data_IF_677734445750
#
_entry.id   IF_677734445750
#
_cell.length_a   1.000
_cell.length_b   1.000
_cell.length_c   1.000
_cell.angle_alpha   90.00
_cell.angle_beta   90.00
_cell.angle_gamma   90.00
#
_symmetry.space_group_name_H-M   'P 1'
#
loop_
_entity.id
_entity.type
_entity.pdbx_description
1 polymer ?
#
# COMPACT_ATOMS: atom_id res chain seq x y z
N UNK A 1 133.14 -53.56 45.61
CA UNK A 1 132.02 -53.68 45.87
C UNK A 1 130.54 -52.72 46.31
N UNK A 2 129.70 -53.08 45.43
CA UNK A 2 128.24 -52.82 44.65
C UNK A 2 127.36 -52.35 46.01
N UNK A 3 127.32 -50.93 45.70
CA UNK A 3 125.68 -50.50 46.04
C UNK A 3 125.27 -49.67 45.15
N UNK A 4 123.61 -50.56 44.50
CA UNK A 4 123.18 -49.73 43.53
C UNK A 4 121.97 -48.92 44.19
N UNK A 5 122.19 -47.64 44.06
CA UNK A 5 121.02 -47.11 44.59
C UNK A 5 119.53 -47.09 43.80
N UNK A 6 119.01 -48.50 44.38
CA UNK A 6 117.43 -48.74 43.66
C UNK A 6 116.51 -47.33 44.09
N UNK A 7 116.27 -46.33 43.39
CA UNK A 7 115.34 -45.09 43.39
C UNK A 7 114.00 -45.48 43.35
N UNK A 8 113.32 -46.68 44.25
CA UNK A 8 112.23 -47.19 43.70
C UNK A 8 111.30 -46.55 44.47
N UNK A 9 111.24 -45.53 45.00
CA UNK A 9 110.04 -44.52 44.95
C UNK A 9 110.01 -43.24 44.87
N UNK A 10 109.12 -42.26 44.72
CA UNK A 10 109.50 -40.98 44.47
C UNK A 10 109.44 -39.75 45.58
N UNK A 11 110.56 -39.08 45.53
CA UNK A 11 110.86 -38.27 46.87
C UNK A 11 110.16 -37.21 47.17
N UNK A 12 108.62 -37.23 46.70
CA UNK A 12 107.81 -36.09 47.32
C UNK A 12 106.59 -36.89 47.71
N UNK A 13 106.21 -37.83 48.03
CA UNK A 13 105.14 -38.75 47.58
C UNK A 13 105.16 -40.12 48.38
N UNK A 14 106.57 -40.95 48.50
CA UNK A 14 106.80 -42.42 48.82
C UNK A 14 106.26 -43.10 48.08
N UNK A 15 105.72 -42.83 46.91
CA UNK A 15 105.12 -44.28 46.36
C UNK A 15 106.14 -44.76 45.10
N UNK A 16 105.78 -46.10 45.02
CA UNK A 16 106.97 -46.59 44.61
C UNK A 16 107.00 -46.70 43.04
N UNK A 17 107.75 -46.16 42.50
CA UNK A 17 107.78 -45.53 40.85
C UNK A 17 108.17 -46.67 39.89
N UNK A 18 106.94 -47.31 39.58
CA UNK A 18 107.32 -48.88 37.94
C UNK A 18 107.51 -47.85 36.57
N UNK A 19 109.15 -47.73 36.50
CA UNK A 19 109.31 -47.68 35.12
C UNK A 19 108.86 -48.86 34.05
N UNK A 20 107.84 -48.64 33.38
CA UNK A 20 107.79 -49.37 32.64
C UNK A 20 108.81 -49.09 31.25
N UNK A 21 109.29 -50.28 30.96
CA UNK A 21 109.95 -50.76 30.13
C UNK A 21 109.02 -51.25 28.27
N UNK A 22 109.68 -50.76 27.65
CA UNK A 22 108.92 -50.34 26.10
C UNK A 22 107.38 -49.45 25.94
N UNK A 23 108.07 -48.22 25.86
CA UNK A 23 106.58 -47.42 25.09
C UNK A 23 107.16 -47.36 23.62
N UNK A 24 106.46 -47.79 22.98
CA UNK A 24 106.31 -47.35 21.82
C UNK A 24 105.41 -46.04 21.33
N UNK A 25 107.01 -44.93 20.84
CA UNK A 25 107.11 -43.81 20.69
C UNK A 25 106.04 -43.23 19.41
N UNK A 26 106.40 -44.45 18.38
CA UNK A 26 105.64 -44.38 17.33
C UNK A 26 103.94 -44.36 17.28
N UNK A 27 103.57 -45.18 18.45
CA UNK A 27 101.89 -45.07 18.29
C UNK A 27 101.51 -44.03 19.41
N UNK A 28 102.34 -43.52 20.06
CA UNK A 28 101.97 -42.04 21.12
C UNK A 28 101.68 -41.21 20.15
N UNK A 29 103.15 -41.00 19.30
CA UNK A 29 103.14 -39.60 18.28
C UNK A 29 101.65 -40.02 17.48
N UNK A 30 101.18 -41.05 16.91
CA UNK A 30 100.45 -41.32 15.74
C UNK A 30 99.12 -40.90 16.80
N UNK A 31 99.28 -41.47 18.21
CA UNK A 31 97.40 -40.92 19.20
C UNK A 31 97.80 -39.35 19.13
N UNK A 32 98.78 -38.98 19.38
CA UNK A 32 98.80 -37.32 19.16
C UNK A 32 98.40 -36.62 18.46
N UNK A 33 98.96 -36.90 17.10
CA UNK A 33 98.68 -36.33 15.66
C UNK A 33 97.06 -36.53 15.74
N UNK A 34 96.56 -37.94 15.70
CA UNK A 34 95.08 -37.76 16.21
C UNK A 34 94.32 -37.11 16.83
N UNK A 35 94.87 -37.03 17.63
CA UNK A 35 94.21 -35.89 19.03
C UNK A 35 94.14 -34.43 18.49
N UNK A 36 95.34 -34.22 18.02
CA UNK A 36 95.75 -32.62 17.26
C UNK A 36 94.87 -32.35 16.60
N UNK A 37 94.32 -33.44 15.29
CA UNK A 37 93.60 -33.12 14.30
C UNK A 37 92.08 -33.07 14.63
N UNK A 38 92.09 -33.70 15.93
CA UNK A 38 90.39 -33.71 16.42
C UNK A 38 89.99 -32.57 17.58
N UNK A 39 91.22 -32.11 18.01
CA UNK A 39 91.15 -30.58 18.18
C UNK A 39 90.81 -29.57 17.21
N UNK A 40 91.39 -29.43 16.23
CA UNK A 40 91.46 -28.60 15.16
C UNK A 40 90.17 -28.96 14.68
N UNK A 41 89.39 -30.31 14.30
CA UNK A 41 87.91 -30.23 13.81
C UNK A 41 87.12 -29.53 14.79
N UNK A 42 87.36 -29.92 16.10
CA UNK A 42 86.55 -29.62 17.34
C UNK A 42 86.32 -28.14 16.95
N UNK A 43 87.79 -27.39 17.23
CA UNK A 43 87.89 -26.20 17.41
C UNK A 43 87.29 -25.14 16.06
N UNK A 44 87.64 -26.08 14.81
CA UNK A 44 86.53 -25.68 13.58
C UNK A 44 85.39 -25.91 13.47
N UNK A 45 84.38 -26.45 14.19
CA UNK A 45 82.69 -26.54 14.58
C UNK A 45 82.45 -25.76 15.67
N UNK A 46 83.28 -25.29 16.80
CA UNK A 46 82.96 -24.54 17.64
C UNK A 46 82.59 -23.37 16.98
N UNK A 47 83.27 -22.72 16.02
CA UNK A 47 84.29 -21.67 15.23
C UNK A 47 82.38 -21.11 14.37
N UNK A 48 82.39 -22.69 13.69
CA UNK A 48 80.66 -22.55 12.68
C UNK A 48 79.58 -22.45 13.67
N UNK A 49 79.55 -23.18 14.67
CA UNK A 49 78.46 -23.32 15.20
C UNK A 49 78.49 -21.68 15.96
N UNK A 50 79.45 -21.13 16.20
CA UNK A 50 78.87 -19.85 16.95
C UNK A 50 78.91 -18.76 15.92
N UNK A 51 78.80 -18.46 15.03
CA UNK A 51 78.89 -17.74 13.79
C UNK A 51 77.38 -17.87 13.61
N UNK A 52 76.75 -19.82 13.46
CA UNK A 52 75.54 -19.91 13.00
C UNK A 52 74.67 -19.27 14.27
N UNK A 53 74.94 -19.62 15.71
CA UNK A 53 74.48 -18.75 16.76
C UNK A 53 73.85 -17.50 16.87
N UNK A 54 75.08 -16.31 16.30
CA UNK A 54 75.46 -15.19 15.77
C UNK A 54 74.28 -14.59 15.28
N UNK A 55 73.99 -15.42 13.82
CA UNK A 55 73.15 -15.42 12.65
C UNK A 55 71.92 -15.26 13.55
N UNK A 56 71.44 -16.77 14.30
CA UNK A 56 70.27 -16.55 14.91
C UNK A 56 70.06 -15.23 15.36
N UNK A 57 70.13 -15.07 16.06
CA UNK A 57 71.03 -13.80 17.34
C UNK A 57 70.14 -12.79 16.41
N UNK A 58 70.55 -12.23 15.43
CA UNK A 58 70.27 -10.99 14.76
C UNK A 58 68.76 -11.31 13.88
N UNK A 59 68.89 -12.86 13.51
CA UNK A 59 67.20 -12.75 12.64
C UNK A 59 66.33 -12.74 13.82
N UNK A 60 66.66 -13.12 15.49
CA UNK A 60 65.79 -12.77 16.15
C UNK A 60 65.38 -11.77 16.47
N UNK A 61 66.40 -10.62 16.49
CA UNK A 61 66.36 -9.38 16.62
C UNK A 61 64.99 -8.64 16.09
N UNK A 62 65.59 -9.12 14.71
CA UNK A 62 65.03 -8.90 13.38
C UNK A 62 63.52 -9.36 13.55
N UNK A 63 63.06 -10.53 14.00
CA UNK A 63 61.73 -10.84 13.99
C UNK A 63 60.91 -10.45 14.71
N UNK A 64 62.01 -10.25 15.99
CA UNK A 64 61.34 -9.12 17.35
C UNK A 64 61.03 -7.30 16.83
N UNK A 65 61.46 -7.39 16.21
CA UNK A 65 60.99 -5.63 15.97
C UNK A 65 59.93 -5.63 15.21
N UNK A 66 59.91 -6.84 14.20
CA UNK A 66 58.40 -7.06 13.65
C UNK A 66 56.99 -7.08 14.23
N UNK A 67 57.58 -8.20 15.30
CA UNK A 67 56.42 -8.31 16.07
C UNK A 67 55.81 -7.04 17.46
N UNK A 68 57.05 -5.96 17.36
CA UNK A 68 56.30 -5.34 18.12
C UNK A 68 56.07 -4.56 17.31
N UNK A 69 55.87 -4.02 15.82
CA UNK A 69 55.49 -3.15 15.07
C UNK A 69 53.94 -3.92 14.99
N UNK A 70 53.52 -4.83 14.84
CA UNK A 70 52.44 -5.64 15.02
C UNK A 70 51.58 -5.80 16.09
N UNK A 71 52.35 -5.71 17.28
CA UNK A 71 51.36 -5.29 18.30
C UNK A 71 51.32 -3.65 18.78
N UNK A 72 52.02 -2.52 18.21
CA UNK A 72 51.38 -1.60 18.37
C UNK A 72 50.45 -1.36 17.36
N UNK A 73 50.11 -2.02 16.02
CA UNK A 73 49.32 -1.76 15.00
C UNK A 73 48.12 -2.43 16.15
N UNK A 74 47.81 -3.41 16.59
CA UNK A 74 47.11 -4.03 17.05
C UNK A 74 46.39 -3.36 18.25
N UNK A 75 46.98 -2.67 18.84
CA UNK A 75 46.93 -1.50 20.23
C UNK A 75 46.16 -0.39 19.74
N UNK A 76 46.39 0.25 18.18
CA UNK A 76 45.99 1.02 17.67
C UNK A 76 44.65 0.48 17.48
N UNK A 77 44.62 -0.24 16.56
CA UNK A 77 43.06 -0.98 16.13
C UNK A 77 42.00 -1.09 17.41
N UNK A 78 42.79 -1.85 18.32
CA UNK A 78 42.13 -2.08 19.84
C UNK A 78 41.64 -0.88 20.07
N UNK A 79 42.11 0.66 20.28
CA UNK A 79 41.97 1.43 20.70
C UNK A 79 40.59 2.14 19.91
N UNK A 80 40.81 2.09 18.67
CA UNK A 80 39.72 2.72 17.69
C UNK A 80 38.26 2.26 17.36
N UNK A 81 38.58 0.65 17.38
CA UNK A 81 37.40 -0.46 17.87
C UNK A 81 37.04 0.12 19.02
N UNK A 82 37.27 0.26 20.96
CA UNK A 82 36.80 0.85 22.06
C UNK A 82 36.30 2.21 21.66
N UNK A 83 36.39 3.11 20.71
CA UNK A 83 36.42 4.03 20.44
C UNK A 83 35.27 4.36 19.90
N UNK A 84 34.66 3.54 18.75
CA UNK A 84 33.58 3.12 17.92
C UNK A 84 32.52 2.37 18.39
N UNK A 85 32.06 2.92 20.00
CA UNK A 85 31.18 3.29 20.78
C UNK A 85 29.73 2.86 19.93
N UNK A 86 29.20 2.05 20.24
CA UNK A 86 27.74 1.10 21.21
C UNK A 86 26.47 2.43 20.41
N UNK A 87 26.86 3.54 19.92
CA UNK A 87 25.84 4.52 19.35
C UNK A 87 25.35 3.83 18.08
N UNK A 88 25.61 3.32 17.41
CA UNK A 88 25.27 2.36 16.05
C UNK A 88 24.21 1.80 16.36
N UNK A 89 24.68 0.21 17.42
CA UNK A 89 23.46 -0.58 18.13
C UNK A 89 22.56 0.12 18.63
N UNK A 90 22.61 1.49 19.81
CA UNK A 90 21.56 2.38 20.17
C UNK A 90 20.57 2.48 19.33
N UNK A 91 21.30 3.13 18.39
CA UNK A 91 20.40 3.79 17.36
C UNK A 91 19.89 2.73 16.57
N UNK A 92 20.29 1.66 16.10
CA UNK A 92 19.55 0.64 15.61
C UNK A 92 18.49 0.04 16.06
N UNK A 93 18.66 -0.26 17.48
CA UNK A 93 17.93 -1.00 18.76
C UNK A 93 16.36 0.06 18.41
N UNK A 94 16.75 1.31 18.63
CA UNK A 94 15.41 2.45 18.43
C UNK A 94 15.22 2.62 17.53
N UNK A 95 15.57 2.14 16.28
CA UNK A 95 15.07 2.21 14.78
C UNK A 95 14.05 0.91 14.99
N UNK A 96 14.95 -0.11 15.44
CA UNK A 96 13.88 -1.52 15.50
C UNK A 96 12.56 -1.49 16.29
N UNK A 97 12.61 -0.25 17.42
CA UNK A 97 11.08 -0.07 18.23
C UNK A 97 10.76 0.45 17.50
N UNK A 98 11.01 1.45 16.60
CA UNK A 98 9.88 2.49 16.18
C UNK A 98 9.36 1.83 14.88
N UNK A 99 10.23 0.89 14.33
CA UNK A 99 9.73 0.13 12.97
C UNK A 99 8.82 -0.74 13.61
N UNK A 100 8.54 -1.87 15.12
CA UNK A 100 7.72 -2.28 15.68
C UNK A 100 6.14 -1.36 16.09
N UNK A 101 6.31 -0.02 16.44
CA UNK A 101 5.26 0.53 16.93
C UNK A 101 4.72 0.97 15.34
N UNK A 102 5.06 1.42 14.33
CA UNK A 102 4.46 1.38 12.92
C UNK A 102 3.94 0.39 12.35
N UNK A 103 4.69 -0.43 12.27
CA UNK A 103 4.03 -1.43 12.13
C UNK A 103 2.40 -2.38 12.86
N UNK A 104 2.23 -2.15 14.12
CA UNK A 104 1.27 -1.80 15.32
C UNK A 104 0.18 -0.98 14.88
N UNK A 105 0.96 1.02 14.54
CA UNK A 105 -0.14 1.22 14.35
C UNK A 105 -0.82 1.21 12.80
N UNK A 106 0.28 0.21 11.75
CA UNK A 106 -0.34 0.61 10.30
C UNK A 106 -1.19 -1.15 10.61
N UNK A 107 -1.20 -1.98 11.19
CA UNK A 107 -1.95 -3.31 11.37
C UNK A 107 -3.12 -2.51 12.04
N UNK A 108 -3.23 -1.32 13.19
CA UNK A 108 -4.69 -1.14 13.77
C UNK A 108 -5.34 -0.46 12.85
N UNK A 109 -4.46 0.45 11.89
CA UNK A 109 -5.29 1.77 10.47
C UNK A 109 -5.88 0.81 10.06
N UNK A 110 -5.03 -0.38 9.59
CA UNK A 110 -5.81 -1.23 8.10
C UNK A 110 -7.72 -1.71 8.99
N UNK A 111 -7.44 -2.27 10.09
CA UNK A 111 -8.31 -2.73 10.56
C UNK A 111 -9.33 -1.48 11.10
N UNK A 112 -9.08 -0.11 10.92
CA UNK A 112 -9.97 0.68 11.83
C UNK A 112 -10.67 1.04 9.88
N UNK A 113 -9.90 1.47 8.76
CA UNK A 113 -10.05 1.14 7.57
C UNK A 113 -11.28 0.10 7.24
N UNK A 114 -11.03 -0.74 7.50
CA UNK A 114 -11.93 -2.00 6.86
C UNK A 114 -13.35 -1.85 7.71
N UNK A 115 -12.91 -1.53 8.83
CA UNK A 115 -14.50 -1.67 10.21
C UNK A 115 -15.35 -0.57 8.85
N UNK A 116 -14.54 0.89 8.84
CA UNK A 116 -14.97 2.17 8.48
C UNK A 116 -15.96 1.43 6.99
N UNK A 117 -15.04 1.24 6.41
CA UNK A 117 -15.66 0.49 4.80
C UNK A 117 -16.62 -0.33 5.09
N UNK A 118 -16.74 -1.45 5.50
CA UNK A 118 -18.16 -2.00 6.49
C UNK A 118 -19.36 -1.40 6.88
N UNK A 119 -18.64 -0.23 7.54
CA UNK A 119 -19.73 0.91 8.37
C UNK A 119 -20.88 1.76 6.92
N UNK A 120 -19.66 2.04 5.81
CA UNK A 120 -20.10 2.62 4.97
C UNK A 120 -21.29 1.55 3.92
N UNK A 121 -20.75 0.85 3.63
CA UNK A 121 -21.22 -0.38 2.94
C UNK A 121 -22.42 -0.53 3.38
N UNK A 122 -22.94 -0.73 4.55
CA UNK A 122 -24.07 -0.86 5.28
C UNK A 122 -24.85 -0.09 5.48
N UNK A 123 -24.42 1.20 5.62
CA UNK A 123 -24.95 2.09 5.43
C UNK A 123 -26.14 3.11 4.06
N UNK A 124 -24.46 2.67 3.09
CA UNK A 124 -25.34 2.60 1.99
C UNK A 124 -26.15 1.74 0.99
N UNK A 125 -25.89 0.28 1.92
CA UNK A 125 -27.26 -0.39 1.49
C UNK A 125 -28.57 -0.30 1.39
N UNK A 126 -28.70 0.45 3.26
CA UNK A 126 -29.88 0.82 3.99
C UNK A 126 -30.47 1.84 3.08
N UNK A 127 -29.92 3.21 2.82
CA UNK A 127 -29.74 4.17 2.33
C UNK A 127 -30.16 3.60 0.79
N UNK A 128 -29.99 2.94 -0.01
CA UNK A 128 -30.32 2.12 -1.40
C UNK A 128 -31.59 1.55 -1.20
N UNK A 129 -31.98 0.87 -0.33
CA UNK A 129 -33.47 0.48 -0.29
C UNK A 129 -34.13 0.97 0.36
N UNK A 130 -34.55 2.55 0.68
CA UNK A 130 -35.50 3.17 1.04
C UNK A 130 -35.53 4.00 -0.59
N UNK A 131 -34.00 4.43 -0.88
CA UNK A 131 -34.12 4.77 -2.42
C UNK A 131 -35.02 4.37 -3.39
N UNK A 132 -34.85 2.53 -3.66
CA UNK A 132 -35.27 1.79 -4.18
C UNK A 132 -36.49 1.33 -4.22
N UNK A 133 -37.65 1.86 -2.68
CA UNK A 133 -38.81 1.89 -2.86
C UNK A 133 -39.29 3.12 -2.98
N UNK A 134 -39.02 4.22 -2.90
CA UNK A 134 -39.38 5.88 -3.73
C UNK A 134 -39.35 5.60 -5.09
N UNK A 135 -38.21 5.21 -5.62
CA UNK A 135 -38.01 5.00 -7.30
C UNK A 135 -39.19 3.87 -7.55
N UNK A 136 -39.36 2.52 -6.99
CA UNK A 136 -40.34 1.84 -7.52
C UNK A 136 -41.92 2.67 -7.15
N UNK A 137 -41.67 3.65 -6.24
CA UNK A 137 -43.42 4.27 -6.20
C UNK A 137 -43.31 4.91 -7.48
N UNK A 138 -42.47 5.89 -7.93
CA UNK A 138 -42.45 6.44 -9.61
C UNK A 138 -42.55 5.63 -10.77
N UNK A 139 -41.62 4.41 -10.39
CA UNK A 139 -41.64 3.93 -11.74
C UNK A 139 -43.18 2.97 -12.09
N UNK A 140 -43.75 2.58 -11.15
CA UNK A 140 -45.06 1.61 -11.17
C UNK A 140 -46.27 2.43 -11.38
N UNK A 141 -45.67 4.16 -10.99
CA UNK A 141 -47.26 4.75 -11.56
C UNK A 141 -47.15 5.38 -12.54
N UNK A 142 -45.99 5.69 -13.52
CA UNK A 142 -45.88 5.57 -14.84
C UNK A 142 -46.13 4.21 -15.34
N UNK A 143 -45.76 3.22 -15.58
CA UNK A 143 -45.33 1.77 -16.08
C UNK A 143 -46.96 1.29 -16.08
N UNK A 144 -47.72 1.55 -14.98
CA UNK A 144 -49.26 0.88 -14.67
C UNK A 144 -48.69 -0.54 -13.52
N UNK A 145 -49.84 -0.88 -13.16
CA UNK A 145 -50.13 -1.96 -11.82
C UNK A 145 -49.59 -3.36 -12.55
N UNK A 146 -49.29 -3.65 -13.74
CA UNK A 146 -48.88 -4.83 -13.82
C UNK A 146 -47.29 -4.88 -14.14
N UNK A 147 -46.47 -3.38 -14.12
CA UNK A 147 -45.34 -4.03 -14.69
C UNK A 147 -44.42 -4.35 -13.09
N UNK A 148 -43.84 -5.37 -12.85
CA UNK A 148 -42.66 -5.49 -11.73
C UNK A 148 -41.40 -4.46 -12.08
N UNK A 149 -41.18 -3.28 -11.28
CA UNK A 149 -39.53 -2.68 -11.11
C UNK A 149 -39.21 -2.41 -10.01
N UNK A 150 -37.58 -2.97 -10.32
CA UNK A 150 -36.41 -3.34 -9.16
C UNK A 150 -35.04 -3.14 -9.84
N UNK A 151 -34.67 -2.28 -8.29
CA UNK A 151 -33.08 -1.42 -8.55
C UNK A 151 -32.40 -2.28 -7.46
N UNK A 152 -31.39 -2.99 -7.92
CA UNK A 152 -30.67 -3.92 -6.94
C UNK A 152 -28.94 -3.11 -7.35
N UNK A 153 -28.62 -3.20 -6.11
CA UNK A 153 -27.21 -2.99 -5.65
C UNK A 153 -26.24 -3.64 -6.04
N UNK A 154 -25.33 -3.53 -6.81
CA UNK A 154 -24.44 -4.81 -7.03
C UNK A 154 -23.22 -4.13 -7.12
N UNK A 155 -21.67 -5.00 -7.33
CA UNK A 155 -20.41 -4.46 -6.96
C UNK A 155 -20.28 -4.51 -5.38
N UNK A 156 -18.64 -4.36 -5.17
CA UNK A 156 -18.59 -4.12 -4.04
C UNK A 156 -17.76 -2.60 -4.04
N UNK A 157 -18.46 -1.85 -2.50
CA UNK A 157 -17.22 -0.82 -2.39
C UNK A 157 -17.57 0.89 -3.67
N UNK A 158 -16.33 0.61 -4.28
CA UNK A 158 -16.18 1.68 -4.79
C UNK A 158 -16.55 1.28 -6.70
N UNK A 159 -16.58 0.11 -6.32
CA UNK A 159 -17.32 -0.42 -7.75
C UNK A 159 -18.88 -0.67 -7.76
N UNK A 160 -19.76 -0.27 -6.85
CA UNK A 160 -20.93 -0.71 -6.69
C UNK A 160 -22.07 0.42 -7.56
N UNK A 161 -22.53 -0.52 -8.76
CA UNK A 161 -23.35 0.09 -9.83
C UNK A 161 -24.62 -0.21 -9.10
N UNK A 162 -25.88 0.08 -9.82
CA UNK A 162 -27.25 -0.32 -9.65
C UNK A 162 -27.85 -1.06 -10.90
N UNK A 163 -28.26 -2.58 -10.98
CA UNK A 163 -28.86 -2.97 -12.08
C UNK A 163 -30.24 -2.85 -11.95
N UNK A 164 -31.41 -2.44 -13.01
CA UNK A 164 -32.84 -2.24 -13.30
C UNK A 164 -33.36 -3.66 -13.84
N UNK A 165 -34.36 -3.97 -12.93
CA UNK A 165 -34.87 -5.12 -14.22
C UNK A 165 -36.35 -4.14 -13.56
N UNK A 166 -36.87 -4.28 -15.11
CA UNK A 166 -38.41 -4.10 -15.64
C UNK A 166 -39.09 -5.81 -15.51
N UNK A 167 -40.15 -6.92 -15.21
CA UNK A 167 -40.95 -7.52 -15.54
C UNK A 167 -39.63 -8.85 -15.19
N UNK A 168 -38.94 -9.03 -14.29
CA UNK A 168 -37.60 -9.89 -13.71
C UNK A 168 -36.74 -10.18 -14.92
N UNK A 169 -36.72 -8.97 -15.92
CA UNK A 169 -35.71 -9.42 -16.86
C UNK A 169 -34.41 -7.86 -16.60
N UNK A 170 -33.40 -8.57 -16.51
CA UNK A 170 -32.62 -7.36 -16.55
C UNK A 170 -32.56 -6.50 -17.55
N UNK A 171 -32.30 -5.14 -17.50
CA UNK A 171 -32.21 -3.94 -18.83
C UNK A 171 -30.90 -3.34 -18.37
N UNK A 172 -29.55 -4.21 -19.50
CA UNK A 172 -28.29 -3.45 -19.14
C UNK A 172 -28.25 -2.20 -19.62
N UNK A 173 -29.14 -1.99 -20.80
CA UNK A 173 -28.95 -0.85 -21.69
C UNK A 173 -30.24 -0.11 -21.71
N UNK A 174 -30.16 1.25 -21.65
CA UNK A 174 -31.44 2.07 -22.14
C UNK A 174 -32.44 1.38 -23.58
N UNK A 175 -31.04 0.83 -24.58
CA UNK A 175 -31.86 0.32 -25.82
C UNK A 175 -33.26 -0.79 -25.41
N UNK A 176 -32.44 -1.45 -24.11
CA UNK A 176 -33.57 -2.38 -23.86
C UNK A 176 -35.14 -2.12 -23.43
N UNK A 177 -35.00 -0.87 -23.26
CA UNK A 177 -36.60 -0.38 -23.29
C UNK A 177 -37.14 0.71 -24.30
N UNK A 178 -38.04 0.68 -24.81
CA UNK A 178 -38.86 0.93 -25.31
C UNK A 178 -38.87 2.42 -25.45
N UNK A 179 -39.08 3.30 -26.51
CA UNK A 179 -39.28 5.40 -25.88
C UNK A 179 -39.63 5.33 -24.98
N UNK A 180 -41.02 5.06 -24.74
CA UNK A 180 -42.02 5.51 -23.53
C UNK A 180 -41.36 4.69 -22.56
N UNK A 181 -41.07 3.36 -22.50
CA UNK A 181 -40.47 3.43 -21.07
C UNK A 181 -39.48 3.83 -20.43
N UNK A 182 -38.50 4.25 -21.48
CA UNK A 182 -36.83 5.06 -21.39
C UNK A 182 -37.79 6.60 -20.78
N UNK A 183 -38.34 6.76 -21.11
CA UNK A 183 -38.67 8.36 -20.94
C UNK A 183 -39.41 7.81 -19.27
N UNK A 184 -40.42 7.01 -19.05
CA UNK A 184 -40.82 7.25 -17.71
C UNK A 184 -39.50 6.70 -16.99
N UNK A 185 -38.78 5.63 -17.15
CA UNK A 185 -38.06 5.08 -16.18
C UNK A 185 -36.80 6.40 -15.99
N UNK A 186 -36.17 7.33 -16.92
CA UNK A 186 -35.91 8.29 -16.64
C UNK A 186 -36.93 9.42 -15.44
N UNK A 187 -37.94 9.93 -15.72
CA UNK A 187 -38.71 10.29 -15.17
C UNK A 187 -38.75 10.33 -13.95
N UNK A 188 -39.03 8.78 -13.50
CA UNK A 188 -39.32 8.31 -12.13
C UNK A 188 -38.03 8.37 -11.39
N UNK A 189 -36.51 8.67 -12.44
CA UNK A 189 -35.39 8.35 -11.75
C UNK A 189 -35.54 9.58 -11.00
N UNK A 190 -35.54 10.84 -11.95
CA UNK A 190 -35.53 12.21 -11.70
C UNK A 190 -35.68 12.63 -10.24
N UNK A 191 -37.19 12.56 -10.38
CA UNK A 191 -38.17 13.02 -9.27
C UNK A 191 -37.90 12.12 -7.90
N UNK A 192 -37.48 10.80 -8.54
CA UNK A 192 -37.05 10.02 -7.18
C UNK A 192 -35.58 10.43 -6.49
N UNK A 193 -34.62 11.12 -7.31
CA UNK A 193 -33.59 11.92 -6.94
C UNK A 193 -34.05 13.10 -6.01
N UNK A 194 -34.46 14.01 -6.78
CA UNK A 194 -35.10 15.40 -5.87
C UNK A 194 -36.15 14.98 -4.97
N UNK A 195 -37.05 13.72 -4.74
CA UNK A 195 -37.86 14.15 -3.20
C UNK A 195 -36.54 13.11 -1.93
N UNK A 196 -35.73 12.29 -2.96
CA UNK A 196 -34.83 11.49 -1.82
C UNK A 196 -33.92 12.32 -0.73
N UNK A 197 -33.47 13.41 -1.95
CA UNK A 197 -32.41 14.10 -1.10
C UNK A 197 -32.60 15.55 -0.84
N UNK A 198 -33.89 15.57 -1.36
CA UNK A 198 -34.07 17.40 -0.82
C UNK A 198 -35.73 17.05 -0.71
N UNK A 199 -36.02 18.08 0.63
CA UNK A 199 -37.46 18.75 0.65
C UNK A 199 -37.53 20.13 -0.24
N UNK A 200 -39.04 19.89 -0.69
CA UNK A 200 -39.90 21.17 -0.93
C UNK A 200 -39.04 21.38 -2.47
N UNK A 201 -38.50 20.27 -3.28
CA UNK A 201 -37.88 20.26 -4.37
C UNK A 201 -38.86 20.84 -5.95
N UNK A 202 -38.18 21.43 -6.91
CA UNK A 202 -38.95 21.67 -7.88
C UNK A 202 -38.43 20.94 -9.22
N UNK A 203 -39.02 20.84 -10.03
CA UNK A 203 -38.93 19.81 -11.43
C UNK A 203 -39.89 20.38 -12.16
N UNK A 204 -38.89 21.07 -13.77
CA UNK A 204 -39.40 21.59 -14.82
C UNK A 204 -39.21 20.40 -15.80
N UNK A 205 -40.65 20.54 -16.26
CA UNK A 205 -40.77 19.54 -17.57
C UNK A 205 -41.44 19.89 -18.44
N UNK A 206 -41.05 19.71 -19.69
CA UNK A 206 -41.93 20.26 -20.98
C UNK A 206 -42.68 19.02 -20.97
N UNK A 207 -44.21 19.66 -21.59
CA UNK A 207 -45.46 18.17 -21.67
C UNK A 207 -44.65 16.96 -22.57
N UNK A 208 -44.63 16.13 -22.45
CA UNK A 208 -44.32 15.01 -23.06
C UNK A 208 -46.04 14.16 -23.97
N UNK A 209 -46.85 15.62 -24.06
CA UNK A 209 -47.89 15.30 -24.64
C UNK A 209 -47.99 14.17 -26.50
N UNK A 210 -46.61 14.66 -26.83
CA UNK A 210 -46.03 13.84 -28.29
C UNK A 210 -46.02 12.63 -28.29
N UNK A 211 -45.64 12.02 -27.29
CA UNK A 211 -44.86 10.62 -26.90
C UNK A 211 -45.70 9.89 -25.68
N UNK A 212 -46.48 10.83 -25.57
CA UNK A 212 -47.19 9.74 -24.69
C UNK A 212 -48.57 9.00 -25.48
N UNK A 213 -49.18 7.96 -25.20
CA UNK A 213 -50.45 7.49 -25.74
C UNK A 213 -51.12 7.78 -24.68
N UNK A 214 -52.20 8.11 -24.67
CA UNK A 214 -53.44 8.41 -23.88
C UNK A 214 -54.05 7.49 -22.49
N UNK A 215 -53.81 6.56 -22.62
CA UNK A 215 -53.76 5.64 -21.55
C UNK A 215 -52.28 5.70 -20.57
N UNK A 216 -51.45 6.04 -21.11
CA UNK A 216 -50.03 6.56 -20.14
C UNK A 216 -49.72 8.05 -19.86
N UNK A 217 -51.21 9.16 -20.45
CA UNK A 217 -51.38 10.59 -19.25
C UNK A 217 -51.86 10.11 -18.41
N UNK A 218 -52.88 8.95 -18.09
CA UNK A 218 -53.26 9.11 -16.84
C UNK A 218 -52.33 8.33 -15.75
N UNK A 219 -51.63 7.67 -16.59
CA UNK A 219 -50.42 7.72 -14.86
C UNK A 219 -49.58 8.50 -14.98
N UNK A 220 -49.10 9.36 -15.94
CA UNK A 220 -48.78 10.88 -15.59
C UNK A 220 -49.10 11.07 -14.57
N UNK A 221 -50.44 11.81 -15.12
CA UNK A 221 -50.81 12.58 -14.11
C UNK A 221 -50.97 11.82 -12.36
N UNK A 222 -51.04 10.55 -12.29
CA UNK A 222 -50.94 9.67 -11.00
C UNK A 222 -49.27 10.23 -10.61
N UNK A 223 -48.82 10.07 -11.10
CA UNK A 223 -46.86 9.82 -10.83
C UNK A 223 -46.22 11.82 -10.47
N UNK A 224 -47.16 12.33 -11.26
CA UNK A 224 -46.72 13.94 -11.16
C UNK A 224 -47.80 14.26 -9.68
N UNK A 225 -48.43 13.69 -9.54
CA UNK A 225 -49.71 13.85 -8.50
C UNK A 225 -49.06 13.87 -7.11
N UNK A 226 -47.88 12.59 -7.47
CA UNK A 226 -47.20 11.90 -6.07
C UNK A 226 -46.21 12.90 -5.57
N UNK A 227 -45.45 13.42 -6.75
CA UNK A 227 -44.57 14.60 -6.44
C UNK A 227 -45.32 15.60 -5.72
N UNK A 228 -45.96 16.45 -6.62
CA UNK A 228 -46.88 17.47 -5.53
C UNK A 228 -47.35 17.20 -4.18
N UNK A 229 -47.93 15.89 -4.57
CA UNK A 229 -48.55 16.14 -3.18
C UNK A 229 -47.77 15.53 -1.55
N UNK A 230 -46.40 15.13 -2.10
CA UNK A 230 -44.99 15.04 -1.10
C UNK A 230 -44.51 16.48 -1.20
N UNK A 231 -45.03 17.71 -0.98
CA UNK A 231 -44.98 18.91 -0.96
C UNK A 231 -43.80 19.69 -1.96
N UNK A 232 -43.29 19.09 -3.05
CA UNK A 232 -42.44 19.74 -4.30
C UNK A 232 -43.44 20.56 -5.19
N UNK A 233 -42.96 21.44 -6.15
CA UNK A 233 -43.19 22.27 -6.98
C UNK A 233 -43.24 21.71 -8.43
N UNK A 234 -44.12 21.67 -9.43
CA UNK A 234 -43.74 21.16 -10.74
C UNK A 234 -44.30 22.58 -11.61
N UNK A 235 -43.58 22.65 -12.63
CA UNK A 235 -43.60 23.57 -13.54
C UNK A 235 -43.55 23.05 -14.85
N UNK A 236 -44.75 23.45 -14.99
CA UNK A 236 -45.01 22.20 -16.82
C UNK A 236 -45.09 23.62 -17.70
N UNK A 237 -44.50 23.38 -18.99
CA UNK A 237 -45.21 23.90 -20.50
C UNK A 237 -45.82 23.26 -21.15
N UNK A 238 -46.98 23.28 -21.69
CA UNK A 238 -47.58 22.67 -22.62
C UNK A 238 -47.73 23.76 -24.11
N UNK A 239 -47.95 22.68 -24.94
CA UNK A 239 -48.69 23.69 -26.24
C UNK A 239 -50.30 24.23 -25.76
N UNK A 240 -49.97 24.95 -26.74
CA UNK A 240 -51.44 25.57 -26.40
C UNK A 240 -52.89 24.15 -26.97
N UNK A 241 -52.77 22.93 -27.06
CA UNK A 241 -53.59 22.17 -27.88
C UNK A 241 -53.85 21.71 -26.09
N UNK A 242 -55.34 20.96 -26.39
CA UNK A 242 -56.31 20.44 -25.38
C UNK A 242 -55.47 19.22 -24.66
N UNK A 243 -54.08 19.28 -23.84
CA UNK A 243 -53.34 18.11 -23.35
C UNK A 243 -54.16 17.58 -22.26
N UNK A 244 -54.83 16.43 -22.40
CA UNK A 244 -55.46 15.88 -21.29
C UNK A 244 -54.48 15.43 -19.87
N UNK A 245 -53.35 15.51 -20.20
CA UNK A 245 -52.36 15.30 -18.96
C UNK A 245 -52.57 16.91 -18.19
N UNK A 246 -52.30 17.80 -18.49
CA UNK A 246 -52.40 18.92 -17.70
C UNK A 246 -54.45 19.38 -17.43
N UNK A 247 -55.47 18.98 -18.52
CA UNK A 247 -56.38 19.22 -17.54
C UNK A 247 -56.89 18.40 -16.30
N UNK A 248 -56.04 17.34 -16.34
CA UNK A 248 -56.24 16.20 -15.21
C UNK A 248 -55.44 16.50 -13.80
N UNK A 249 -54.56 17.51 -14.40
CA UNK A 249 -53.77 17.57 -12.83
C UNK A 249 -54.00 19.31 -12.72
N UNK A 250 -54.68 20.13 -13.44
CA UNK A 250 -55.29 21.19 -13.41
C UNK A 250 -56.26 20.79 -12.78
N UNK A 251 -57.35 19.86 -12.92
CA UNK A 251 -58.62 19.86 -12.49
C UNK A 251 -58.27 19.02 -10.89
N UNK A 252 -57.03 18.42 -10.33
CA UNK A 252 -56.84 18.14 -9.48
C UNK A 252 -56.46 19.00 -8.41
N UNK A 253 -55.88 20.42 -9.11
CA UNK A 253 -55.47 21.03 -8.22
C UNK A 253 -56.24 22.21 -7.98
N UNK A 254 -57.33 22.48 -8.77
CA UNK A 254 -57.97 23.62 -8.98
C UNK A 254 -57.71 24.87 -8.09
N UNK A 255 -57.68 24.53 -6.72
CA UNK A 255 -57.02 25.99 -6.01
C UNK A 255 -55.57 26.24 -5.94
N UNK A 256 -54.96 25.23 -6.34
CA UNK A 256 -53.46 25.31 -6.12
C UNK A 256 -52.31 25.65 -7.56
N UNK A 257 -52.83 25.42 -8.21
CA UNK A 257 -52.23 26.12 -9.57
C UNK A 257 -52.14 27.32 -10.34
N UNK A 258 -51.43 27.64 -10.64
CA UNK A 258 -50.97 29.02 -11.53
C UNK A 258 -50.75 28.74 -13.32
N UNK A 259 -51.47 29.18 -13.99
CA UNK A 259 -51.82 29.26 -15.48
C UNK A 259 -50.18 30.35 -15.80
N UNK A 260 -49.85 30.17 -16.73
CA UNK A 260 -48.94 31.73 -17.43
C UNK A 260 -49.36 31.33 -18.94
N UNK A 261 -49.79 32.37 -19.37
CA UNK A 261 -50.36 32.44 -20.90
C UNK A 261 -49.21 33.05 -21.30
N UNK A 262 -48.48 32.22 -22.27
CA UNK A 262 -47.38 32.94 -22.50
C UNK A 262 -47.77 33.78 -24.20
N UNK A 263 -48.51 33.33 -24.11
CA UNK A 263 -49.24 34.15 -25.66
C UNK A 263 -49.61 35.62 -25.70
N UNK A 264 -49.80 36.42 -24.43
CA UNK A 264 -50.16 37.35 -23.79
C UNK A 264 -48.84 38.37 -23.78
N UNK A 265 -47.97 37.55 -23.08
CA UNK A 265 -46.82 37.71 -23.27
C UNK A 265 -45.46 37.92 -24.55
N UNK A 266 -45.76 37.24 -25.72
CA UNK A 266 -45.50 37.31 -27.04
C UNK A 266 -45.81 38.19 -27.30
N UNK A 267 -44.91 38.96 -28.29
CA UNK A 267 -44.94 40.55 -29.28
C UNK A 267 -45.71 40.01 -30.45
N UNK A 268 -45.25 38.73 -30.93
CA UNK A 268 -45.96 38.19 -32.15
C UNK A 268 -47.23 38.01 -32.27
N UNK A 269 -47.44 37.36 -30.84
CA UNK A 269 -48.68 36.53 -30.80
C UNK A 269 -49.99 37.73 -30.29
N UNK A 270 -49.28 38.85 -29.99
CA UNK A 270 -49.91 40.19 -29.81
C UNK A 270 -50.70 41.33 -30.89
N UNK A 271 -49.65 40.73 -32.30
CA UNK A 271 -50.25 41.10 -33.46
C UNK A 271 -50.98 40.17 -34.42
N UNK A 272 -51.50 39.71 -33.53
CA UNK A 272 -52.35 38.31 -34.32
C UNK A 272 -53.35 37.93 -33.18
N UNK A 273 -53.90 38.76 -31.85
CA UNK A 273 -53.94 38.01 -30.74
C UNK A 273 -55.84 37.91 -31.04
N UNK A 274 -56.60 38.88 -31.90
CA UNK A 274 -57.33 38.49 -32.32
C UNK A 274 -58.37 36.91 -33.31
N UNK A 275 -57.04 36.83 -34.00
CA UNK A 275 -56.65 35.67 -34.67
C UNK A 275 -56.70 34.22 -33.95
N UNK A 276 -56.14 34.93 -32.58
CA UNK A 276 -55.30 33.65 -31.98
C UNK A 276 -56.66 33.36 -31.32
N UNK A 277 -57.70 34.23 -30.61
CA UNK A 277 -58.93 34.29 -29.19
C UNK A 277 -60.02 33.60 -30.15
N UNK A 278 -59.89 33.92 -31.72
CA UNK A 278 -61.16 32.98 -32.37
C UNK A 278 -60.43 30.72 -32.18
N UNK A 279 -59.15 30.55 -31.77
CA UNK A 279 -59.02 29.21 -31.95
C UNK A 279 -59.29 28.43 -30.98
N UNK A 280 -60.09 27.32 -30.95
CA UNK A 280 -60.73 26.41 -29.97
C UNK A 280 -60.01 26.59 -28.93
N UNK A 281 -58.87 26.53 -28.75
CA UNK A 281 -57.86 25.74 -27.31
C UNK A 281 -57.75 27.34 -26.70
N UNK A 282 -58.09 28.55 -27.00
CA UNK A 282 -57.75 30.11 -26.63
C UNK A 282 -58.90 29.84 -25.21
N UNK A 283 -60.18 29.35 -25.54
CA UNK A 283 -60.95 29.44 -24.20
C UNK A 283 -60.53 28.25 -23.55
N UNK A 284 -59.67 27.80 -23.22
CA UNK A 284 -58.88 26.71 -22.19
C UNK A 284 -58.14 27.59 -21.54
N UNK A 285 -57.91 28.90 -22.09
CA UNK A 285 -56.28 29.91 -21.46
C UNK A 285 -57.10 30.87 -20.51
N UNK A 286 -57.99 31.36 -20.81
CA UNK A 286 -59.34 32.16 -19.96
C UNK A 286 -60.12 31.84 -19.09
N UNK A 287 -60.20 30.60 -18.80
CA UNK A 287 -60.08 29.62 -17.37
C UNK A 287 -59.33 29.92 -16.13
#
# INVERSE_FOLDING_TARGET
>A
MNKILEVDKCFYCNKSIKIRKNIDLNRLEIERKNLDNEKRRLQNNYSLINKEILKIKNLLSEENKELFKVIEKQQKIKKTLDLTSNDNFAKYQQLELKKQEYHELLEQTKQREKKLALEIDAYVLDRFQDYSTLFKKYAYSFLGNDSNVRLELVGKSDEAFFKFFLNETERESEMALSESQRIFVDMAYRLTTLEFFHKDSYFISETPDSTLDYFFETNAVKTFSYFIDSGNTLFMSANARNSRLINLLVERYKKEYKLINLLEKSTLARKQLDEIKQLEFYSFLEE
#
